data_IF_758386252236
#
_entry.id   IF_758386252236
#
_cell.length_a   1.000
_cell.length_b   1.000
_cell.length_c   1.000
_cell.angle_alpha   90.00
_cell.angle_beta   90.00
_cell.angle_gamma   90.00
#
_symmetry.space_group_name_H-M   'P 1'
#
loop_
_entity.id
_entity.type
_entity.pdbx_description
1 polymer ?
#
# COMPACT_ATOMS: atom_id res chain seq x y z
N UNK A 1 -15.12 -10.72 13.71
CA UNK A 1 -14.64 -9.36 13.29
C UNK A 1 -13.89 -8.74 12.45
N UNK A 2 -13.49 -7.87 11.83
CA UNK A 2 -12.77 -7.45 11.71
C UNK A 2 -11.55 -6.72 12.37
N UNK A 3 -10.67 -6.77 13.08
CA UNK A 3 -9.70 -5.91 13.42
C UNK A 3 -8.97 -5.13 12.95
N UNK A 4 -8.81 -3.51 13.05
CA UNK A 4 -8.20 -2.21 12.53
C UNK A 4 -6.80 -2.77 12.99
N UNK A 5 -5.71 -2.26 12.04
CA UNK A 5 -4.41 -2.80 12.78
C UNK A 5 -3.44 -1.31 12.21
N UNK A 6 -2.59 -0.67 13.18
CA UNK A 6 -1.97 0.65 13.13
C UNK A 6 -1.10 0.34 12.25
N UNK A 7 -0.94 1.04 10.92
CA UNK A 7 0.07 0.64 9.66
C UNK A 7 1.09 1.77 9.76
N UNK A 8 0.76 3.42 9.78
CA UNK A 8 1.66 4.33 9.85
C UNK A 8 0.99 5.61 10.12
N UNK A 9 1.67 6.39 10.33
CA UNK A 9 1.09 7.84 10.66
C UNK A 9 0.84 8.32 9.42
N UNK A 10 -0.30 9.78 9.05
CA UNK A 10 -0.58 10.44 7.57
C UNK A 10 0.33 11.13 7.14
N UNK A 11 1.11 12.02 8.34
CA UNK A 11 2.48 12.56 7.92
C UNK A 11 3.61 11.88 7.24
N UNK A 12 3.59 9.97 7.63
CA UNK A 12 4.79 9.41 6.41
C UNK A 12 4.24 9.36 5.53
N UNK A 13 3.19 9.17 4.66
CA UNK A 13 2.70 9.43 3.18
C UNK A 13 1.79 10.46 2.75
N UNK A 14 2.77 11.62 2.25
CA UNK A 14 1.99 12.77 1.93
C UNK A 14 0.91 12.33 0.56
N UNK A 15 0.09 13.40 0.16
CA UNK A 15 -0.30 12.86 -1.16
C UNK A 15 0.25 13.77 -2.20
N UNK A 16 0.65 13.15 -3.40
CA UNK A 16 0.70 11.88 -3.67
C UNK A 16 1.27 11.27 -2.74
N UNK A 17 1.20 9.75 -2.73
CA UNK A 17 2.21 9.02 -2.11
C UNK A 17 1.91 7.48 -1.76
N UNK A 18 2.92 6.85 -1.65
CA UNK A 18 2.41 5.35 -1.38
C UNK A 18 3.24 4.49 -0.61
N UNK A 19 3.43 3.44 0.49
CA UNK A 19 4.18 2.86 1.17
C UNK A 19 3.68 1.58 0.87
N UNK A 20 4.95 -0.09 1.43
CA UNK A 20 4.06 -1.03 1.52
C UNK A 20 4.58 -1.39 2.94
N UNK A 21 3.32 -1.71 3.38
CA UNK A 21 3.14 -2.32 4.79
C UNK A 21 2.97 -3.63 5.07
N UNK A 22 3.20 -4.54 6.14
CA UNK A 22 2.76 -5.64 6.64
C UNK A 22 1.55 -5.63 7.54
N UNK A 23 0.93 -6.65 7.19
CA UNK A 23 -0.17 -6.99 7.96
C UNK A 23 -0.83 -8.01 8.28
N UNK A 24 -0.39 -8.84 9.27
CA UNK A 24 -0.67 -10.57 9.56
C UNK A 24 0.15 -11.52 8.73
N UNK A 25 1.29 -11.51 7.99
CA UNK A 25 2.36 -11.75 7.02
C UNK A 25 1.45 -11.35 5.48
N UNK A 26 0.60 -10.68 5.81
CA UNK A 26 0.54 -10.24 4.09
C UNK A 26 0.79 -8.68 3.99
N UNK A 27 1.65 -8.89 2.81
CA UNK A 27 2.29 -7.28 2.04
C UNK A 27 0.60 -6.85 1.49
N UNK A 28 0.85 -5.20 1.94
CA UNK A 28 -0.42 -4.73 1.53
C UNK A 28 0.09 -2.97 1.03
N UNK A 29 -0.59 -2.86 -0.23
CA UNK A 29 0.31 -1.37 -0.71
C UNK A 29 -0.87 -0.13 -0.12
N UNK A 30 -0.33 0.51 0.68
CA UNK A 30 -1.48 1.78 0.83
C UNK A 30 -0.65 2.74 -0.14
N UNK A 31 -1.97 3.56 -0.63
CA UNK A 31 -1.72 4.42 -1.55
C UNK A 31 -2.26 5.75 -1.01
N UNK A 32 -2.21 6.85 -0.56
CA UNK A 32 -2.40 8.23 -0.70
C UNK A 32 -2.79 9.16 -1.89
N UNK A 33 -4.07 9.76 -2.54
CA UNK A 33 -4.56 9.91 -3.56
C UNK A 33 -5.55 10.83 -4.14
N UNK A 34 -6.07 11.97 -3.99
CA UNK A 34 -6.54 12.36 -4.16
C UNK A 34 -7.05 12.95 -2.79
N UNK A 35 -6.67 13.02 -0.85
CA UNK A 35 -6.83 13.25 -0.43
C UNK A 35 -7.40 11.95 0.84
N UNK A 36 -7.29 10.33 0.08
CA UNK A 36 -8.30 9.51 0.15
C UNK A 36 -6.62 8.14 0.48
N UNK A 37 -6.84 7.37 1.41
CA UNK A 37 -5.98 6.57 1.63
C UNK A 37 -6.91 5.13 0.95
N UNK A 38 -6.21 4.20 0.48
CA UNK A 38 -6.55 2.85 -0.63
C UNK A 38 -5.54 1.82 0.14
N UNK A 39 -6.10 0.90 0.25
CA UNK A 39 -5.31 -0.48 0.80
C UNK A 39 -5.94 -1.42 -0.08
N UNK A 40 -5.06 -1.89 -1.04
CA UNK A 40 -5.07 -3.32 -1.89
C UNK A 40 -3.60 -4.04 -1.52
N UNK A 41 -3.69 -5.52 -1.57
CA UNK A 41 -2.93 -6.30 -1.70
C UNK A 41 -1.60 -6.42 -2.57
N UNK A 42 -0.66 -6.23 -2.30
CA UNK A 42 0.24 -5.91 -2.92
C UNK A 42 0.96 -7.01 -4.28
N UNK A 43 0.08 -8.34 -4.36
CA UNK A 43 0.05 -8.98 -5.47
C UNK A 43 -0.52 -8.46 -6.67
N UNK A 44 0.64 -8.58 -7.86
CA UNK A 44 -0.17 -8.36 -8.77
C UNK A 44 -0.98 -9.48 -9.40
N UNK A 45 -2.18 -9.63 -10.21
CA UNK A 45 -2.96 -10.55 -10.31
C UNK A 45 -2.68 -11.29 -11.68
N UNK A 46 -1.63 -10.36 -12.19
CA UNK A 46 -1.14 -11.06 -13.62
C UNK A 46 0.17 -11.56 -13.95
N UNK A 47 1.45 -11.29 -13.10
CA UNK A 47 2.02 -11.87 -12.85
C UNK A 47 2.86 -12.30 -11.92
N UNK A 48 2.40 -12.00 -10.51
CA UNK A 48 2.43 -12.02 -8.95
C UNK A 48 3.20 -11.56 -8.58
N UNK A 49 4.28 -10.28 -9.16
CA UNK A 49 5.31 -9.82 -8.24
C UNK A 49 4.65 -8.09 -7.87
N UNK A 50 5.46 -7.80 -6.81
CA UNK A 50 4.78 -6.53 -6.31
C UNK A 50 4.11 -5.08 -7.05
N UNK A 51 3.02 -4.57 -6.22
CA UNK A 51 2.38 -3.53 -6.81
C UNK A 51 3.06 -2.19 -6.50
N UNK A 52 3.96 -2.05 -5.10
CA UNK A 52 4.05 -0.76 -4.40
C UNK A 52 5.48 -0.26 -4.99
N UNK A 53 6.44 -2.15 -5.49
CA UNK A 53 8.02 -1.86 -5.80
C UNK A 53 7.98 -1.98 -7.44
N UNK A 54 6.70 -1.05 -7.96
CA UNK A 54 7.46 -0.45 -9.49
C UNK A 54 8.15 0.66 -9.02
N UNK A 55 9.40 0.18 -9.38
CA UNK A 55 10.44 0.96 -9.84
C UNK A 55 9.72 2.32 -11.14
N UNK A 56 9.55 3.37 -11.35
CA UNK A 56 8.98 4.30 -12.15
C UNK A 56 10.37 4.06 -13.17
N UNK A 57 10.50 2.65 -13.57
CA UNK A 57 11.24 2.47 -15.07
C UNK A 57 10.13 2.57 -16.21
N UNK A 58 10.07 4.17 -16.37
CA UNK A 58 10.00 4.61 -17.61
C UNK A 58 9.80 5.93 -17.66
#
# INVERSE_FOLDING_TARGET
MAEFVRVAAVAEIPDPGKTLVEVDDVMVALFHVDGAFHAIDDVCTHDGGPLADVSADV
#
